data_IF_441918925063
#
_entry.id   IF_441918925063
#
_cell.length_a   1.000
_cell.length_b   1.000
_cell.length_c   1.000
_cell.angle_alpha   90.00
_cell.angle_beta   90.00
_cell.angle_gamma   90.00
#
_symmetry.space_group_name_H-M   'P 1'
#
loop_
_entity.id
_entity.type
_entity.pdbx_description
1 polymer ?
#
# COMPACT_ATOMS: atom_id res chain seq x y z
N UNK A 1 38.67 -19.54 -1.24
CA UNK A 1 38.17 -19.25 -0.37
C UNK A 1 37.35 -18.18 -1.19
N UNK A 2 35.70 -18.17 -1.07
CA UNK A 2 35.11 -17.23 -1.86
C UNK A 2 35.91 -15.54 -1.12
N UNK A 3 35.95 -14.48 -1.86
CA UNK A 3 36.19 -13.28 -1.90
C UNK A 3 35.33 -12.72 -1.39
N UNK A 4 35.22 -12.47 0.03
CA UNK A 4 34.20 -11.86 0.78
C UNK A 4 34.18 -10.51 0.34
N UNK A 5 33.07 -9.69 -0.49
CA UNK A 5 32.82 -8.42 -0.81
C UNK A 5 32.15 -7.81 0.38
N UNK A 6 33.25 -6.18 1.36
CA UNK A 6 33.29 -6.18 2.42
C UNK A 6 32.35 -4.71 1.71
N UNK A 7 31.00 -4.65 2.30
CA UNK A 7 30.58 -3.06 1.99
C UNK A 7 30.69 -2.48 3.24
N UNK A 8 30.90 -0.99 3.36
CA UNK A 8 30.79 -0.22 4.92
C UNK A 8 29.53 0.31 4.66
N UNK A 9 28.94 1.22 5.84
CA UNK A 9 28.38 2.23 6.25
C UNK A 9 28.69 3.39 4.77
N UNK A 10 29.90 3.84 4.99
CA UNK A 10 30.22 4.64 4.09
C UNK A 10 30.15 4.55 2.57
N UNK A 11 30.20 3.12 2.28
CA UNK A 11 30.29 2.84 0.86
C UNK A 11 28.90 3.13 0.42
N UNK A 12 27.87 3.00 1.25
CA UNK A 12 26.46 2.95 1.04
C UNK A 12 25.99 4.52 1.19
N UNK A 13 26.36 5.53 1.96
CA UNK A 13 26.31 6.71 2.37
C UNK A 13 26.97 7.72 0.67
N UNK A 14 28.08 6.81 0.46
CA UNK A 14 28.42 7.92 -0.80
C UNK A 14 27.86 7.27 -1.84
N UNK A 15 27.15 5.97 -2.02
CA UNK A 15 26.08 5.18 -3.28
C UNK A 15 24.69 6.19 -2.97
N UNK A 16 24.29 6.52 -1.85
CA UNK A 16 23.61 7.40 -2.23
C UNK A 16 23.26 8.92 -2.45
N UNK A 17 24.71 9.72 -2.34
CA UNK A 17 24.96 10.53 -2.69
C UNK A 17 25.25 10.97 -4.32
N UNK A 18 26.27 9.81 -5.19
CA UNK A 18 26.26 9.36 -6.30
C UNK A 18 24.88 8.91 -6.98
N UNK A 19 23.47 8.17 -6.49
CA UNK A 19 22.54 7.87 -6.70
C UNK A 19 21.32 9.55 -7.05
N UNK A 20 22.36 10.73 -6.55
CA UNK A 20 21.35 11.70 -5.87
C UNK A 20 20.41 11.47 -4.72
N UNK A 21 20.08 10.25 -3.97
CA UNK A 21 18.85 10.10 -2.94
C UNK A 21 19.09 10.33 -2.09
N UNK A 22 20.27 11.37 -2.07
CA UNK A 22 20.41 12.10 -0.54
C UNK A 22 18.81 13.33 -0.11
N UNK A 23 18.18 13.85 -0.97
CA UNK A 23 17.57 14.84 -0.82
C UNK A 23 15.95 14.07 -0.23
N UNK A 24 15.94 12.95 -1.02
CA UNK A 24 14.38 12.32 -0.43
C UNK A 24 14.40 11.72 0.67
N UNK A 25 15.97 11.29 1.07
CA UNK A 25 16.09 10.42 2.83
C UNK A 25 15.91 11.43 3.48
N UNK A 26 16.40 12.85 3.10
CA UNK A 26 16.40 14.12 4.10
C UNK A 26 15.16 14.31 4.56
N UNK A 27 14.03 14.50 3.67
CA UNK A 27 13.02 14.40 3.61
C UNK A 27 11.77 13.84 4.62
N UNK A 28 12.58 12.56 4.71
CA UNK A 28 11.48 11.32 4.58
C UNK A 28 11.95 11.65 6.10
N UNK A 29 13.30 11.52 6.13
CA UNK A 29 13.41 11.92 8.22
C UNK A 29 12.91 13.05 8.35
N UNK A 30 13.13 13.67 7.95
CA UNK A 30 12.35 15.10 8.35
C UNK A 30 11.31 15.03 8.46
N UNK A 31 10.17 14.59 7.63
CA UNK A 31 8.89 14.05 7.84
C UNK A 31 8.29 12.84 9.01
N UNK A 32 9.18 11.74 9.19
CA UNK A 32 9.14 10.95 10.47
C UNK A 32 9.41 12.33 11.44
N UNK A 33 10.30 13.01 11.55
CA UNK A 33 10.41 13.84 13.04
C UNK A 33 9.29 14.49 13.07
N UNK A 34 9.27 15.88 12.22
CA UNK A 34 8.08 15.86 12.32
C UNK A 34 6.56 16.16 12.60
N UNK A 35 6.32 14.59 12.01
CA UNK A 35 4.94 13.47 12.31
C UNK A 35 5.27 13.11 13.92
N UNK A 36 6.01 12.57 14.46
CA UNK A 36 6.64 12.15 15.85
C UNK A 36 6.15 13.69 16.76
N UNK A 37 7.11 14.48 16.34
CA UNK A 37 6.67 16.08 17.28
C UNK A 37 5.43 16.43 17.66
N UNK A 38 4.54 16.51 16.05
CA UNK A 38 3.25 17.04 16.17
C UNK A 38 2.15 15.95 16.93
N UNK A 39 2.41 14.71 16.06
CA UNK A 39 1.68 13.83 16.90
C UNK A 39 1.67 13.88 18.12
N UNK A 40 2.99 13.96 19.23
CA UNK A 40 3.49 14.53 20.54
C UNK A 40 2.19 15.69 20.86
N UNK A 41 2.47 16.70 20.73
CA UNK A 41 1.93 17.63 20.85
C UNK A 41 0.52 17.89 20.91
N UNK A 42 -0.37 17.07 19.95
CA UNK A 42 -1.79 16.94 19.93
C UNK A 42 -2.03 15.45 20.74
N UNK A 43 -1.55 14.77 21.64
CA UNK A 43 -1.80 13.59 22.69
C UNK A 43 -2.08 12.91 21.73
N UNK A 44 -1.67 12.11 20.86
CA UNK A 44 -1.54 11.04 20.36
C UNK A 44 -0.83 10.34 19.54
N UNK A 45 -1.20 9.31 20.56
CA UNK A 45 -0.62 7.95 20.93
C UNK A 45 -0.40 6.48 20.44
N UNK A 46 0.05 5.63 20.31
CA UNK A 46 -0.13 4.61 20.05
C UNK A 46 -0.21 3.53 20.90
N UNK A 47 -1.46 2.46 21.08
CA UNK A 47 -1.03 1.22 21.98
C UNK A 47 -0.68 -0.21 21.37
N UNK A 48 -0.31 -0.68 22.40
CA UNK A 48 0.60 -2.26 21.83
C UNK A 48 -0.32 -2.78 21.25
N UNK A 49 -1.66 -3.12 21.01
CA UNK A 49 -2.53 -3.08 20.46
C UNK A 49 -2.83 -3.05 18.60
N UNK A 50 -2.26 -1.67 18.93
CA UNK A 50 -2.44 -1.19 17.37
C UNK A 50 -1.49 -1.53 16.36
N UNK A 51 -0.16 -1.60 17.31
CA UNK A 51 1.05 -2.25 16.77
C UNK A 51 1.26 -3.76 16.51
N UNK A 52 0.26 -4.16 17.17
CA UNK A 52 0.23 -5.32 17.17
C UNK A 52 -0.24 -6.14 15.59
N UNK A 53 -1.61 -5.21 15.66
CA UNK A 53 -2.87 -5.43 14.65
C UNK A 53 -1.87 -5.02 13.35
N UNK A 54 -1.23 -3.75 13.13
CA UNK A 54 -0.10 -3.27 12.03
C UNK A 54 0.25 -4.38 11.81
N UNK A 55 1.30 -4.43 12.41
CA UNK A 55 1.79 -5.87 12.55
C UNK A 55 2.09 -7.12 11.53
N UNK A 56 0.67 -7.57 12.23
CA UNK A 56 -0.33 -8.33 11.48
C UNK A 56 -0.88 -8.24 10.37
N UNK A 57 -1.08 -6.76 9.82
CA UNK A 57 -1.30 -6.59 8.61
C UNK A 57 -0.26 -6.49 7.81
N UNK A 58 1.07 -6.50 8.02
CA UNK A 58 2.24 -6.08 7.37
C UNK A 58 2.76 -7.67 7.00
N UNK A 59 2.38 -8.34 7.81
CA UNK A 59 2.57 -10.34 7.92
C UNK A 59 2.01 -10.38 6.72
N UNK A 60 0.96 -9.99 6.33
CA UNK A 60 -0.23 -10.81 6.12
C UNK A 60 -0.06 -10.25 4.44
N UNK A 61 0.50 -8.92 4.44
CA UNK A 61 0.76 -8.05 3.11
C UNK A 61 1.61 -8.60 2.07
N UNK A 62 3.11 -8.89 2.97
CA UNK A 62 4.25 -10.03 2.62
C UNK A 62 3.86 -11.28 2.82
N UNK A 63 3.07 -12.12 2.79
CA UNK A 63 2.80 -13.09 2.75
C UNK A 63 3.38 -14.36 3.84
N UNK A 64 3.84 -13.32 5.11
CA UNK A 64 4.95 -13.73 6.52
C UNK A 64 3.87 -14.74 7.16
N UNK A 65 3.60 -15.80 6.31
CA UNK A 65 2.32 -16.97 7.32
C UNK A 65 3.24 -17.54 8.69
N UNK A 66 4.35 -17.51 8.67
CA UNK A 66 4.98 -18.30 10.40
C UNK A 66 5.62 -17.14 10.78
N UNK A 67 6.08 -17.76 11.90
CA UNK A 67 7.08 -16.65 12.55
C UNK A 67 8.37 -16.58 11.88
N UNK A 68 8.40 -17.60 11.24
CA UNK A 68 10.11 -18.03 10.78
C UNK A 68 10.20 -17.12 10.10
N UNK A 69 9.14 -17.20 9.27
CA UNK A 69 9.13 -16.03 7.89
C UNK A 69 9.52 -14.93 8.03
N UNK A 70 8.77 -14.60 8.95
CA UNK A 70 9.10 -12.86 9.32
C UNK A 70 10.58 -12.58 9.84
N UNK A 71 11.34 -13.91 10.82
CA UNK A 71 12.43 -13.49 11.25
C UNK A 71 13.56 -13.33 10.27
N UNK A 72 12.98 -14.47 9.14
CA UNK A 72 14.09 -14.52 7.93
C UNK A 72 13.88 -13.56 6.56
N UNK A 73 12.45 -12.53 7.32
CA UNK A 73 12.67 -11.36 5.83
C UNK A 73 12.79 -10.12 7.01
N UNK A 74 13.04 -9.97 8.19
CA UNK A 74 13.56 -9.75 9.33
C UNK A 74 15.75 -9.12 8.80
N UNK A 75 16.32 -10.55 9.17
CA UNK A 75 17.17 -10.66 8.28
C UNK A 75 17.86 -10.11 6.96
N UNK A 76 17.04 -10.54 5.92
CA UNK A 76 16.99 -9.88 4.56
C UNK A 76 17.07 -9.17 4.91
N UNK A 77 16.41 -8.15 5.44
CA UNK A 77 16.37 -6.54 5.23
C UNK A 77 17.27 -6.19 6.43
N UNK A 78 18.22 -6.44 6.86
CA UNK A 78 18.77 -5.89 7.70
C UNK A 78 18.01 -5.16 8.80
N UNK A 79 17.24 -5.12 9.27
CA UNK A 79 16.59 -4.85 10.31
C UNK A 79 15.98 -5.69 11.24
N UNK A 80 16.44 -4.73 12.50
CA UNK A 80 16.10 -5.43 13.93
C UNK A 80 14.59 -5.84 14.40
N UNK A 81 13.97 -6.83 15.36
CA UNK A 81 13.00 -6.71 15.80
C UNK A 81 12.40 -5.24 16.01
N UNK A 82 13.10 -4.73 16.84
CA UNK A 82 13.18 -3.27 17.76
C UNK A 82 12.84 -2.04 16.33
N UNK A 83 13.64 -2.06 15.54
CA UNK A 83 13.56 -1.32 14.21
C UNK A 83 12.38 -1.45 13.61
N UNK A 84 11.89 -2.91 13.28
CA UNK A 84 10.45 -3.45 12.81
C UNK A 84 9.26 -2.31 13.54
N UNK A 85 9.64 -2.66 14.44
CA UNK A 85 8.16 -2.27 15.51
C UNK A 85 8.09 -0.99 15.54
N UNK A 86 9.50 0.08 15.98
CA UNK A 86 9.58 1.38 15.53
C UNK A 86 8.69 1.78 14.20
N UNK A 87 9.22 1.36 12.97
CA UNK A 87 8.47 1.64 11.54
C UNK A 87 7.05 1.15 11.79
N UNK A 88 6.49 -0.22 12.38
CA UNK A 88 5.51 -0.18 12.49
C UNK A 88 4.46 1.08 13.43
N UNK A 89 5.24 1.37 14.35
CA UNK A 89 4.39 2.54 15.18
C UNK A 89 4.65 3.53 14.68
N UNK A 90 5.75 3.95 13.74
CA UNK A 90 5.57 5.58 12.82
C UNK A 90 4.57 5.36 11.62
N UNK A 91 4.32 4.41 11.40
CA UNK A 91 3.32 3.91 10.38
C UNK A 91 1.80 4.93 10.66
N UNK A 92 1.74 4.01 11.88
CA UNK A 92 0.36 4.03 12.82
C UNK A 92 -0.04 5.62 13.27
N UNK A 93 1.25 6.41 13.56
CA UNK A 93 1.37 7.88 14.13
C UNK A 93 1.39 8.34 13.09
N UNK A 94 1.56 8.08 11.63
CA UNK A 94 1.21 9.31 10.62
C UNK A 94 -0.09 8.63 10.23
N UNK A 95 -0.70 7.84 10.29
CA UNK A 95 -1.73 7.64 9.80
C UNK A 95 -2.93 8.65 10.98
N UNK A 96 -2.52 8.08 12.12
CA UNK A 96 -3.75 8.90 13.35
C UNK A 96 -3.31 10.26 12.72
N UNK A 97 -1.80 10.80 12.95
CA UNK A 97 -2.41 12.10 12.70
C UNK A 97 -2.75 13.26 11.74
N UNK A 98 -2.58 12.35 10.40
CA UNK A 98 -3.24 12.33 8.98
C UNK A 98 -4.91 12.42 9.28
N UNK A 99 -5.47 11.42 10.01
CA UNK A 99 -7.09 11.92 9.79
C UNK A 99 -7.10 12.90 11.36
N UNK A 100 -6.50 12.98 12.10
CA UNK A 100 -6.58 14.32 12.71
C UNK A 100 -6.57 15.62 12.27
N UNK A 101 -5.82 15.84 10.99
CA UNK A 101 -5.60 16.74 10.62
C UNK A 101 -6.51 17.37 9.56
N UNK A 102 -6.79 16.07 9.13
CA UNK A 102 -7.33 16.48 7.87
C UNK A 102 -9.04 16.09 7.76
N UNK A 103 -9.40 15.09 8.46
CA UNK A 103 -10.77 14.24 8.38
C UNK A 103 -11.63 15.35 8.59
N UNK A 104 -12.17 16.23 8.63
CA UNK A 104 -12.56 17.61 8.23
C UNK A 104 -13.14 17.77 6.64
N UNK A 105 -11.47 17.53 5.80
CA UNK A 105 -11.89 18.12 5.01
C UNK A 105 -12.05 17.15 4.08
N UNK A 106 -11.79 16.18 4.33
CA UNK A 106 -12.50 14.96 3.59
C UNK A 106 -13.13 14.76 2.70
N UNK A 107 -14.79 15.50 3.27
CA UNK A 107 -15.72 15.68 2.14
C UNK A 107 -15.48 16.55 1.48
N UNK A 108 -15.19 17.78 1.87
CA UNK A 108 -14.79 18.50 0.80
C UNK A 108 -13.69 18.38 -0.39
N UNK A 109 -12.95 17.84 -0.08
CA UNK A 109 -12.03 17.09 -1.16
C UNK A 109 -12.88 16.61 -2.14
N UNK A 110 -13.54 15.28 -1.50
CA UNK A 110 -14.24 14.53 -2.42
C UNK A 110 -15.16 15.00 -3.36
N UNK A 111 -15.78 16.18 -3.42
CA UNK A 111 -16.72 16.72 -3.50
C UNK A 111 -16.16 17.35 -4.83
N UNK A 112 -14.63 18.20 -4.64
CA UNK A 112 -14.15 19.22 -5.50
C UNK A 112 -13.16 17.95 -6.63
N UNK A 113 -13.44 16.49 -6.11
CA UNK A 113 -12.83 15.92 -7.21
C UNK A 113 -13.48 14.89 -7.15
N UNK A 114 -14.71 14.87 -7.28
CA UNK A 114 -16.25 13.81 -7.24
C UNK A 114 -15.69 12.61 -8.66
N UNK A 115 -15.02 13.80 -9.92
CA UNK A 115 -14.80 12.87 -11.58
C UNK A 115 -13.46 12.06 -11.22
N UNK A 116 -12.60 12.10 -10.35
CA UNK A 116 -11.26 11.42 -10.29
C UNK A 116 -11.74 9.92 -9.84
N UNK A 117 -13.04 9.96 -8.72
CA UNK A 117 -13.36 8.70 -7.99
C UNK A 117 -14.41 7.90 -8.81
N UNK A 118 -15.07 8.54 -10.04
CA UNK A 118 -15.76 7.83 -10.87
C UNK A 118 -15.45 6.63 -11.07
N UNK A 119 -15.90 5.32 -10.85
CA UNK A 119 -15.94 4.51 -10.96
C UNK A 119 -17.05 3.59 -11.76
N UNK A 120 -16.79 2.33 -12.89
CA UNK A 120 -17.62 1.84 -13.40
C UNK A 120 -17.25 -0.03 -12.90
N UNK A 121 -18.51 -0.51 -12.73
CA UNK A 121 -18.13 -1.98 -13.03
C UNK A 121 -18.67 -2.85 -14.19
N UNK A 122 -17.58 -2.93 -14.65
CA UNK A 122 -18.03 -3.62 -15.93
C UNK A 122 -17.92 -4.94 -16.39
N UNK A 123 -18.84 -5.67 -16.93
CA UNK A 123 -18.88 -7.47 -17.33
C UNK A 123 -18.46 -7.68 -18.56
N UNK A 124 -17.45 -8.17 -19.17
CA UNK A 124 -16.62 -8.42 -20.31
C UNK A 124 -17.58 -10.15 -20.42
N UNK A 125 -17.90 -10.35 -21.91
CA UNK A 125 -17.77 -11.75 -22.24
C UNK A 125 -17.34 -11.90 -23.49
N UNK A 126 -16.08 -12.64 -24.13
CA UNK A 126 -15.44 -12.78 -25.17
C UNK A 126 -15.59 -13.75 -25.89
N UNK A 127 -15.76 -13.40 -26.98
CA UNK A 127 -16.18 -14.59 -28.11
C UNK A 127 -15.33 -14.51 -29.59
N UNK A 128 -14.92 -16.29 -29.58
CA UNK A 128 -14.13 -15.98 -30.88
C UNK A 128 -15.17 -15.59 -32.31
N UNK A 129 -16.07 -15.42 -31.89
CA UNK A 129 -17.19 -15.80 -33.25
C UNK A 129 -17.68 -13.94 -33.38
N UNK A 130 -17.55 -13.31 -34.70
CA UNK A 130 -17.99 -12.08 -34.53
C UNK A 130 -19.81 -11.87 -34.93
N UNK A 131 -19.97 -13.13 -35.71
CA UNK A 131 -21.61 -13.18 -35.69
C UNK A 131 -22.66 -13.83 -34.41
N UNK A 132 -22.43 -14.66 -33.56
CA UNK A 132 -22.28 -14.51 -32.48
C UNK A 132 -22.38 -13.93 -31.91
N UNK A 133 -21.05 -13.16 -31.41
CA UNK A 133 -20.99 -11.96 -30.52
C UNK A 133 -22.05 -10.70 -30.87
N UNK A 134 -22.32 -10.67 -32.26
CA UNK A 134 -23.53 -9.44 -32.67
C UNK A 134 -24.89 -9.84 -32.16
N UNK A 135 -24.94 -11.23 -32.57
CA UNK A 135 -26.44 -11.79 -32.42
C UNK A 135 -26.52 -11.85 -30.79
N UNK A 136 -26.06 -12.21 -29.82
CA UNK A 136 -25.81 -12.14 -28.72
C UNK A 136 -26.11 -10.75 -28.11
N UNK A 137 -24.97 -10.11 -28.85
CA UNK A 137 -25.16 -8.00 -28.40
C UNK A 137 -26.65 -7.63 -28.51
N UNK A 138 -27.26 -8.24 -29.84
CA UNK A 138 -29.17 -7.84 -30.20
C UNK A 138 -29.94 -8.20 -29.52
N UNK A 139 -29.57 -9.89 -28.50
CA UNK A 139 -30.47 -10.86 -27.95
C UNK A 139 -31.02 -9.61 -26.69
N UNK A 140 -29.36 -9.20 -26.16
CA UNK A 140 -29.46 -8.33 -25.03
C UNK A 140 -30.39 -7.13 -25.49
N UNK A 141 -29.78 -6.71 -26.50
CA UNK A 141 -31.11 -4.85 -26.24
C UNK A 141 -32.19 -5.43 -26.54
N UNK A 142 -32.28 -6.32 -27.07
CA UNK A 142 -34.13 -6.45 -27.32
C UNK A 142 -34.85 -7.21 -26.06
N UNK A 143 -34.00 -7.68 -25.38
CA UNK A 143 -34.27 -8.25 -24.00
C UNK A 143 -34.64 -9.97 -24.09
N UNK A 144 -33.85 -10.52 -24.98
CA UNK A 144 -34.11 -11.85 -25.44
C UNK A 144 -33.83 -12.31 -24.28
N UNK A 145 -32.34 -12.66 -24.40
CA UNK A 145 -31.79 -12.95 -22.99
C UNK A 145 -30.97 -11.88 -22.34
N UNK A 146 -31.18 -12.27 -20.99
CA UNK A 146 -29.73 -11.56 -20.02
C UNK A 146 -28.33 -11.18 -20.08
N UNK A 147 -27.41 -10.39 -19.92
CA UNK A 147 -26.04 -10.65 -20.26
C UNK A 147 -25.64 -11.76 -18.87
N UNK A 148 -25.91 -11.82 -17.68
CA UNK A 148 -25.22 -13.18 -16.67
C UNK A 148 -26.25 -14.52 -17.33
N UNK A 149 -26.99 -14.55 -18.21
CA UNK A 149 -27.21 -15.62 -18.95
C UNK A 149 -26.19 -16.37 -19.81
N UNK A 150 -26.12 -15.28 -20.71
CA UNK A 150 -25.16 -14.97 -21.93
C UNK A 150 -23.48 -15.77 -21.15
N UNK A 151 -23.58 -14.99 -19.69
CA UNK A 151 -22.02 -15.37 -19.37
C UNK A 151 -22.15 -16.85 -18.74
N UNK A 152 -23.24 -17.41 -18.18
CA UNK A 152 -22.94 -18.81 -18.16
C UNK A 152 -23.11 -19.60 -19.84
N UNK A 153 -23.33 -19.51 -20.18
CA UNK A 153 -23.24 -20.49 -21.60
C UNK A 153 -22.04 -20.31 -22.24
N UNK A 154 -21.55 -19.19 -22.33
CA UNK A 154 -20.27 -19.08 -22.80
C UNK A 154 -19.38 -18.61 -21.93
#
# INVERSE_FOLDING_TARGET
>A
MPQILTISGSDIIHSLKLSSQVPGLIEAIASQKIIAEVAQRSGITVTPAEIQQEGDNLRLAKKLVKAQDTLTWLEKNYISVNEFEESVHNKILSKKLANFLFTSEVERFFYQHQLDYVAAITYEIIFDDKDLALEMFYAVEEGEISFPEIARLY
#
